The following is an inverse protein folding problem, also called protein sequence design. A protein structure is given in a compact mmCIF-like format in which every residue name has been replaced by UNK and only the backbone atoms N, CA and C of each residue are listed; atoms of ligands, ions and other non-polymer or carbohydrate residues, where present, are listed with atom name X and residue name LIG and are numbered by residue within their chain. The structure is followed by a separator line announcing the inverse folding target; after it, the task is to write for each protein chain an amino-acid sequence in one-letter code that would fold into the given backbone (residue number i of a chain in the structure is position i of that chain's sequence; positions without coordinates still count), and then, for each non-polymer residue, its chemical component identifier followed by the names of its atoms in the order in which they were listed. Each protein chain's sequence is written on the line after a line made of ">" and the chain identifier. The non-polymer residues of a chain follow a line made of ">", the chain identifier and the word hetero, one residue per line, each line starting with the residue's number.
data_IF_326812423834
#
_entry.id   IF_326812423834
#
_cell.length_a   1.000
_cell.length_b   1.000
_cell.length_c   1.000
_cell.angle_alpha   90.00
_cell.angle_beta   90.00
_cell.angle_gamma   90.00
#
_symmetry.space_group_name_H-M   'P 1'
#
loop_
_entity.id
_entity.type
_entity.pdbx_description
1 polymer ?
#
# COMPACT_ATOMS: atom_id res chain seq x y z
N UNK A 1 -7.82 27.57 -10.99
CA UNK A 1 -7.28 26.35 -10.84
C UNK A 1 -6.59 25.85 -11.85
N UNK A 2 -5.59 25.43 -11.87
CA UNK A 2 -4.77 24.92 -13.56
C UNK A 2 -5.51 22.92 -12.93
N UNK A 3 -5.59 22.56 -12.31
CA UNK A 3 -6.48 21.12 -12.24
C UNK A 3 -6.82 20.59 -10.75
N UNK A 4 -7.83 20.03 -11.52
CA UNK A 4 -8.58 19.36 -10.51
C UNK A 4 -8.58 18.04 -9.39
N UNK A 5 -7.27 17.39 -10.15
CA UNK A 5 -6.73 16.30 -10.12
C UNK A 5 -6.73 15.98 -8.38
N UNK A 6 -5.85 16.58 -7.67
CA UNK A 6 -5.74 16.60 -6.45
C UNK A 6 -6.72 16.62 -5.52
N UNK A 7 -8.08 17.18 -5.93
CA UNK A 7 -8.97 17.44 -4.85
C UNK A 7 -10.03 16.09 -5.53
N UNK A 8 -9.91 15.54 -6.74
CA UNK A 8 -10.73 14.60 -6.91
C UNK A 8 -10.03 13.48 -6.68
N UNK A 9 -8.71 13.48 -6.55
CA UNK A 9 -8.20 12.30 -5.65
C UNK A 9 -8.61 11.98 -4.36
N UNK A 10 -8.74 13.13 -3.30
CA UNK A 10 -8.83 13.57 -2.20
C UNK A 10 -9.94 12.50 -1.68
N UNK A 11 -11.45 13.77 -2.83
CA UNK A 11 -12.65 13.27 -2.31
C UNK A 11 -13.10 11.61 -2.69
N UNK A 12 -12.37 10.89 -3.87
CA UNK A 12 -12.41 9.95 -3.73
C UNK A 12 -11.54 8.53 -2.80
N UNK A 13 -10.45 9.32 -2.01
CA UNK A 13 -9.64 8.25 -1.07
C UNK A 13 -10.98 8.69 0.27
N UNK A 14 -11.88 9.75 0.29
CA UNK A 14 -12.07 10.31 1.50
C UNK A 14 -13.83 9.46 1.15
N UNK A 15 -14.02 9.50 0.28
CA UNK A 15 -15.57 8.27 -0.08
C UNK A 15 -14.89 6.64 0.25
N UNK A 16 -13.84 6.27 -0.05
CA UNK A 16 -13.49 5.18 0.26
C UNK A 16 -13.86 4.93 1.47
N UNK A 17 -12.84 6.21 2.13
CA UNK A 17 -12.74 5.86 3.61
C UNK A 17 -14.29 5.61 4.33
N UNK A 18 -15.12 6.86 4.17
CA UNK A 18 -16.24 6.83 4.25
C UNK A 18 -17.41 5.03 4.27
N UNK A 19 -17.11 4.76 3.03
CA UNK A 19 -17.53 3.46 2.07
C UNK A 19 -17.08 2.47 3.50
N UNK A 20 -15.82 2.11 3.49
CA UNK A 20 -15.41 0.99 4.30
C UNK A 20 -15.71 1.26 6.01
N UNK A 21 -15.64 2.86 6.53
CA UNK A 21 -16.30 2.96 7.79
C UNK A 21 -17.75 2.71 7.79
N UNK A 22 -18.78 2.86 6.71
CA UNK A 22 -19.86 2.59 7.28
C UNK A 22 -20.18 1.27 6.91
N UNK A 23 -19.92 0.38 5.68
CA UNK A 23 -19.91 -1.25 5.51
C UNK A 23 -19.03 -1.82 6.79
N UNK A 24 -18.52 -1.45 7.75
CA UNK A 24 -17.91 -2.40 8.53
C UNK A 24 -18.45 -2.07 10.08
N UNK A 25 -19.10 -1.20 9.88
CA UNK A 25 -19.64 -0.56 11.12
C UNK A 25 -19.01 -0.03 11.87
N UNK A 26 -17.95 0.92 11.34
CA UNK A 26 -16.76 1.56 11.65
C UNK A 26 -15.93 0.74 12.59
N UNK A 27 -15.46 -0.68 12.32
CA UNK A 27 -14.69 -1.54 12.79
C UNK A 27 -13.26 -1.17 12.02
N UNK A 28 -13.24 -1.88 10.70
CA UNK A 28 -12.02 -1.16 10.28
C UNK A 28 -11.24 0.12 9.77
N UNK A 29 -9.93 0.20 9.56
CA UNK A 29 -9.36 1.20 8.97
C UNK A 29 -9.46 1.15 7.31
N UNK A 30 -9.08 2.29 6.93
CA UNK A 30 -8.97 2.38 5.26
C UNK A 30 -7.83 3.30 5.20
N UNK A 31 -7.13 2.92 4.65
CA UNK A 31 -5.66 3.63 4.16
C UNK A 31 -5.24 3.54 2.62
N UNK A 32 -4.68 4.70 1.73
CA UNK A 32 -4.73 4.78 0.70
C UNK A 32 -3.02 5.22 0.32
N UNK A 33 -2.91 4.21 -0.17
CA UNK A 33 -0.88 4.34 -0.41
C UNK A 33 -0.85 4.99 -2.42
N UNK A 34 -0.99 6.12 -2.75
CA UNK A 34 -0.45 7.05 -4.31
C UNK A 34 0.51 6.51 -4.29
N UNK A 35 1.94 6.29 -3.49
CA UNK A 35 3.56 6.20 -3.75
C UNK A 35 4.01 5.09 -2.44
N UNK A 36 5.05 4.41 -2.78
CA UNK A 36 6.24 4.05 -2.00
C UNK A 36 7.04 5.16 -1.58
N UNK A 37 6.88 6.20 -1.60
CA UNK A 37 7.96 7.37 -1.25
C UNK A 37 7.09 8.20 0.25
N UNK A 38 8.16 8.86 0.19
CA UNK A 38 8.25 9.86 1.21
C UNK A 38 6.88 10.05 1.70
N UNK A 39 6.11 11.15 0.86
CA UNK A 39 5.06 11.69 1.08
C UNK A 39 4.12 10.48 1.04
N UNK A 40 4.03 9.25 0.14
CA UNK A 40 2.85 7.82 0.64
C UNK A 40 3.34 7.72 1.88
N UNK A 41 4.36 7.25 2.17
CA UNK A 41 4.63 7.29 3.78
C UNK A 41 4.11 7.69 4.72
N UNK A 42 4.28 9.26 4.84
CA UNK A 42 4.25 10.35 5.24
C UNK A 42 2.10 9.98 5.62
N UNK A 43 1.51 9.56 4.24
CA UNK A 43 -0.04 9.98 4.12
C UNK A 43 -0.21 8.41 5.37
N UNK A 44 0.38 7.29 4.91
CA UNK A 44 -0.10 6.23 5.80
C UNK A 44 -0.02 6.39 7.00
N UNK A 45 1.09 7.13 7.97
CA UNK A 45 1.38 7.17 8.83
C UNK A 45 0.02 8.16 9.42
N UNK A 46 0.01 8.95 8.85
CA UNK A 46 -1.34 9.89 8.97
C UNK A 46 -2.47 9.44 9.36
N UNK A 47 -2.89 8.21 7.84
CA UNK A 47 -4.28 7.77 8.54
C UNK A 47 -4.25 6.50 8.90
N UNK A 48 -3.06 6.00 8.83
CA UNK A 48 -2.48 4.72 10.30
C UNK A 48 -3.06 4.59 11.36
N UNK A 49 -2.78 5.70 11.80
CA UNK A 49 -2.15 6.07 13.95
C UNK A 49 -3.82 6.68 13.72
N UNK A 50 -4.34 7.91 12.68
CA UNK A 50 -5.47 8.00 13.26
C UNK A 50 -6.29 7.21 13.68
N UNK A 51 -6.83 6.13 12.94
CA UNK A 51 -7.51 4.73 13.20
C UNK A 51 -6.93 3.61 13.75
N UNK A 52 -6.23 3.36 14.89
CA UNK A 52 -5.02 2.57 15.52
C UNK A 52 -6.60 1.91 16.56
N UNK A 53 -7.76 2.48 16.80
CA UNK A 53 -8.90 1.83 17.41
C UNK A 53 -9.27 1.23 16.66
N UNK A 54 -9.47 0.75 15.37
CA UNK A 54 -9.81 -0.28 14.62
C UNK A 54 -9.94 -1.21 14.76
N UNK A 55 -10.60 -2.29 14.58
CA UNK A 55 -10.29 -4.05 14.73
C UNK A 55 -8.98 -4.52 13.30
N UNK A 56 -9.52 -4.22 12.01
CA UNK A 56 -8.58 -4.46 11.21
C UNK A 56 -8.35 -3.55 10.48
N UNK A 57 -7.64 -3.91 9.17
CA UNK A 57 -7.07 -2.68 8.21
C UNK A 57 -7.47 -2.89 6.71
N UNK A 58 -8.28 -1.94 5.68
CA UNK A 58 -8.27 -2.05 3.99
C UNK A 58 -7.07 -1.58 4.05
N UNK A 59 -5.84 -2.00 3.63
CA UNK A 59 -4.85 -1.37 2.74
C UNK A 59 -5.51 -1.17 1.11
N UNK A 60 -5.23 0.20 0.51
CA UNK A 60 -6.18 0.42 -0.77
C UNK A 60 -4.73 0.84 -1.24
N UNK A 61 -3.80 -0.17 -2.16
CA UNK A 61 -2.63 0.72 -3.10
C UNK A 61 -3.16 0.81 -4.82
N UNK A 62 -4.39 0.59 -4.98
CA UNK A 62 -4.27 0.88 -6.27
C UNK A 62 -4.01 2.32 -6.75
N UNK A 63 -3.42 2.14 -8.02
CA UNK A 63 -2.58 3.59 -8.41
C UNK A 63 -1.39 4.10 -7.66
N UNK A 64 -0.68 2.97 -7.18
CA UNK A 64 0.33 3.19 -6.65
C UNK A 64 1.50 3.93 -7.18
N UNK A 65 2.32 4.82 -7.49
CA UNK A 65 3.35 5.31 -8.24
C UNK A 65 5.05 4.48 -7.84
N UNK A 66 4.87 4.32 -7.29
CA UNK A 66 5.99 2.98 -6.65
C UNK A 66 6.76 4.09 -5.68
N UNK A 67 7.81 3.77 -5.58
CA UNK A 67 9.37 4.42 -4.37
C UNK A 67 9.78 3.07 -3.50
N UNK A 68 10.99 3.60 -2.61
CA UNK A 68 11.83 2.32 -1.76
C UNK A 68 11.26 2.25 -0.68
N UNK A 69 9.86 2.82 0.18
CA UNK A 69 9.65 2.58 1.22
C UNK A 69 8.74 1.85 1.42
N UNK A 70 8.41 0.67 0.83
CA UNK A 70 7.64 -0.48 0.82
C UNK A 70 7.88 -1.63 2.11
N UNK A 71 8.87 -1.64 2.56
CA UNK A 71 9.37 -2.41 3.74
C UNK A 71 9.45 -1.57 4.74
N UNK A 72 9.11 -0.52 4.87
CA UNK A 72 8.57 0.25 5.96
C UNK A 72 7.41 0.21 5.95
N UNK A 73 6.34 0.61 5.34
CA UNK A 73 5.27 0.30 5.57
C UNK A 73 4.17 -1.34 5.76
N UNK A 74 4.94 -2.34 5.24
CA UNK A 74 5.07 -3.63 5.79
C UNK A 74 5.16 -3.90 7.10
N UNK A 75 6.68 -3.46 7.68
CA UNK A 75 6.90 -3.84 8.97
C UNK A 75 6.14 -3.09 10.22
N UNK A 76 5.16 -1.49 9.86
CA UNK A 76 4.70 -1.07 10.11
C UNK A 76 2.67 -1.70 10.52
N UNK A 77 2.82 -2.26 9.40
CA UNK A 77 1.59 -3.58 9.11
C UNK A 77 1.75 -4.58 9.76
N UNK A 78 3.18 -5.14 9.86
CA UNK A 78 3.24 -6.22 10.47
C UNK A 78 3.59 -6.27 12.00
N UNK A 79 3.53 -4.83 12.93
CA UNK A 79 4.21 -4.57 14.07
C UNK A 79 3.13 -6.11 15.51
N UNK A 80 3.90 -6.71 16.13
CA UNK A 80 2.66 -7.40 16.63
C UNK A 80 3.34 -7.24 18.24
N UNK A 81 2.14 -7.62 18.96
CA UNK A 81 2.22 -7.06 20.51
C UNK A 81 3.10 -7.53 21.06
N UNK A 82 3.85 -7.05 22.03
CA UNK A 82 5.17 -7.57 22.91
C UNK A 82 4.85 -7.85 24.27
N UNK A 83 3.64 -6.80 24.48
CA UNK A 83 3.34 -7.18 25.95
C UNK A 83 2.02 -5.64 26.40
N UNK A 84 1.75 -5.70 27.90
CA UNK A 84 0.70 -4.80 28.17
C UNK A 84 1.47 -4.27 28.80
N UNK A 85 1.22 -2.93 29.35
CA UNK A 85 1.28 -1.75 30.64
C UNK A 85 0.36 -1.82 31.62
N UNK A 86 0.36 -2.18 32.44
CA UNK A 86 -1.08 -1.95 33.36
C UNK A 86 -1.07 -0.97 34.28
N UNK A 87 -1.74 -0.10 34.10
CA UNK A 87 -1.98 1.16 34.86
C UNK A 87 -2.39 0.81 36.45
N UNK A 88 -2.09 1.83 37.47
CA UNK A 88 -2.54 1.90 38.62
C UNK A 88 -4.47 2.25 38.60
N UNK A 89 -4.55 3.07 37.58
CA UNK A 89 -6.05 3.57 37.49
C UNK A 89 -6.15 4.10 35.93
N UNK A 90 -7.16 2.98 35.41
CA UNK A 90 -7.06 2.53 34.72
C UNK A 90 -7.16 1.43 33.30
N UNK A 91 -7.48 1.21 31.69
CA UNK A 91 -7.22 0.14 31.54
C UNK A 91 -5.76 0.11 30.84
N UNK A 92 -5.56 -1.59 31.08
CA UNK A 92 -4.11 -1.77 30.14
C UNK A 92 -4.16 -1.59 28.85
N UNK A 93 -2.77 -1.13 28.53
CA UNK A 93 -3.05 -0.79 27.04
C UNK A 93 -0.91 -1.46 26.53
N UNK A 94 -1.09 -1.40 25.49
CA UNK A 94 -0.06 -2.57 24.52
C UNK A 94 0.83 -1.64 24.10
N UNK A 95 2.11 -2.81 23.95
CA UNK A 95 3.20 -1.99 23.39
C UNK A 95 3.30 -3.32 22.16
N UNK A 96 3.72 -2.47 21.43
CA UNK A 96 4.08 -0.78 20.58
C UNK A 96 2.76 -0.73 20.97
N UNK A 97 2.24 0.79 21.67
CA UNK A 97 1.10 1.58 22.38
C UNK A 97 0.63 1.92 20.73
N UNK A 98 0.88 1.94 19.86
CA UNK A 98 0.23 2.32 18.59
C UNK A 98 0.07 1.12 17.42
N UNK A 99 -0.73 1.18 16.49
CA UNK A 99 -0.71 0.11 15.78
C UNK A 99 -2.49 -0.63 15.74
N UNK A 100 -2.79 -1.13 13.88
CA UNK A 100 -3.84 -2.14 14.18
C UNK A 100 -3.13 -3.17 14.02
N UNK A 101 -3.11 -4.69 14.62
CA UNK A 101 -3.17 -5.89 15.25
C UNK A 101 -4.25 -6.64 14.55
N UNK A 102 -5.00 -6.41 13.70
CA UNK A 102 -6.38 -7.40 13.48
C UNK A 102 -6.03 -7.54 12.17
N UNK A 103 -7.11 -8.03 11.84
CA UNK A 103 -6.80 -8.92 10.13
C UNK A 103 -6.67 -7.57 8.93
N UNK A 104 -5.88 -7.85 7.84
CA UNK A 104 -5.64 -6.82 7.32
C UNK A 104 -6.00 -7.27 5.76
N UNK A 105 -6.08 -6.50 5.12
CA UNK A 105 -6.67 -6.82 3.26
C UNK A 105 -6.13 -5.44 2.38
N UNK A 106 -5.41 -6.12 1.50
CA UNK A 106 -4.53 -5.04 0.66
C UNK A 106 -5.68 -5.20 -1.14
N UNK A 107 -5.73 -3.53 -1.56
CA UNK A 107 -6.61 -3.76 -2.76
C UNK A 107 -5.33 -3.47 -3.64
N UNK A 108 -5.25 -3.95 -4.96
CA UNK A 108 -4.38 -3.72 -5.98
C UNK A 108 -4.43 -3.75 -6.95
N UNK A 109 -4.20 -3.07 -7.96
CA UNK A 109 -4.54 -3.08 -9.72
C UNK A 109 -3.36 -3.20 -10.44
N UNK A 110 -3.90 -3.25 -11.35
CA UNK A 110 -2.80 -3.63 -12.44
C UNK A 110 -2.03 -1.89 -12.97
N UNK A 111 -2.17 -0.89 -12.43
CA UNK A 111 -2.02 0.38 -12.57
C UNK A 111 -0.80 0.69 -11.29
N UNK A 112 -1.03 -0.04 -10.65
CA UNK A 112 0.39 -0.41 -8.94
C UNK A 112 1.85 -0.72 -9.34
N UNK A 113 2.76 -0.10 -9.50
CA UNK A 113 3.89 -0.73 -9.72
C UNK A 113 4.99 0.03 -9.41
N UNK A 114 6.66 -0.38 -9.86
CA UNK A 114 7.65 -0.45 -8.92
C UNK A 114 7.41 -0.89 -7.59
N UNK A 115 7.56 0.20 -6.65
CA UNK A 115 7.35 -0.10 -5.32
C UNK A 115 6.15 -0.21 -4.90
N UNK A 116 5.44 -0.07 -6.08
CA UNK A 116 4.18 -0.87 -5.90
C UNK A 116 3.57 -2.33 -6.68
N UNK A 117 4.75 -2.53 -6.96
CA UNK A 117 4.78 -3.93 -6.59
C UNK A 117 5.66 -4.75 -5.88
N UNK A 118 6.45 -4.17 -5.16
CA UNK A 118 7.05 -4.18 -4.05
C UNK A 118 6.16 -4.62 -2.48
N UNK A 119 5.15 -3.43 -3.16
CA UNK A 119 4.54 -3.70 -1.42
C UNK A 119 4.09 -4.81 -1.19
N UNK A 120 2.51 -5.36 -2.35
CA UNK A 120 2.27 -6.40 -2.20
C UNK A 120 2.67 -7.66 -2.12
N UNK A 121 4.12 -7.79 -2.75
CA UNK A 121 4.49 -8.82 -3.08
C UNK A 121 5.35 -9.14 -1.36
N UNK A 122 5.76 -8.08 -0.43
CA UNK A 122 6.17 -8.10 0.89
C UNK A 122 4.78 -8.18 1.39
N UNK A 123 4.11 -7.85 1.42
CA UNK A 123 2.72 -8.11 2.22
C UNK A 123 2.41 -9.65 2.47
N UNK A 124 2.46 -10.38 1.01
CA UNK A 124 2.51 -11.66 1.14
C UNK A 124 3.63 -12.65 1.56
N UNK A 125 4.11 -11.88 1.21
CA UNK A 125 5.56 -12.89 2.31
C UNK A 125 5.80 -12.79 3.64
N UNK A 126 4.83 -11.53 4.35
CA UNK A 126 4.61 -11.41 5.67
C UNK A 126 3.20 -12.50 5.99
N UNK A 127 3.01 -13.11 5.05
CA UNK A 127 1.29 -13.21 5.32
C UNK A 127 -0.13 -12.67 6.45
N UNK A 128 0.45 -11.11 5.81
CA UNK A 128 -0.22 -10.24 6.38
C UNK A 128 -1.81 -10.42 6.65
N UNK A 129 -2.34 -10.96 5.21
CA UNK A 129 -3.89 -11.23 4.58
C UNK A 129 -3.83 -11.25 3.42
N UNK A 130 -5.34 -11.42 2.45
CA UNK A 130 -5.12 -11.68 1.21
C UNK A 130 -5.17 -10.15 0.28
N UNK A 131 -4.83 -10.52 -0.84
CA UNK A 131 -5.06 -9.17 -1.88
C UNK A 131 -6.07 -9.58 -2.83
N UNK A 132 -6.85 -8.14 -3.02
CA UNK A 132 -8.20 -8.73 -3.89
C UNK A 132 -7.59 -7.83 -4.88
N UNK A 133 -7.97 -7.45 -6.28
CA UNK A 133 -7.95 -7.26 -7.02
C UNK A 133 -7.38 -7.54 -8.69
N UNK A 134 -6.72 -6.86 -9.04
CA UNK A 134 -6.36 -7.02 -10.35
C UNK A 134 -4.49 -7.17 -10.38
N UNK A 135 -4.47 -8.29 -11.04
CA UNK A 135 -2.60 -8.39 -11.04
C UNK A 135 -2.19 -6.93 -10.77
N UNK A 136 -0.98 -6.29 -10.50
CA UNK A 136 0.11 -5.71 -10.60
C UNK A 136 0.74 -5.41 -12.02
N UNK A 137 1.35 -4.05 -11.96
CA UNK A 137 2.08 -4.06 -13.24
C UNK A 137 3.53 -4.49 -13.39
N UNK A 138 4.10 -5.04 -12.83
CA UNK A 138 4.96 -5.71 -12.39
C UNK A 138 6.65 -5.00 -13.33
N UNK A 139 6.82 -4.04 -12.82
CA UNK A 139 8.05 -2.81 -13.72
C UNK A 139 8.49 -2.73 -12.10
N UNK A 140 9.72 -3.87 -11.48
CA UNK A 140 9.73 -3.34 -10.40
C UNK A 140 11.46 -3.34 -10.58
N UNK A 141 12.27 -3.21 -12.11
CA UNK A 141 13.67 -3.06 -12.31
C UNK A 141 13.65 -1.39 -12.22
N UNK A 142 14.50 -0.98 -11.49
CA UNK A 142 14.66 0.32 -11.30
C UNK A 142 15.89 1.09 -12.04
N UNK A 143 15.58 2.20 -12.14
CA UNK A 143 16.04 3.42 -13.32
C UNK A 143 16.56 4.62 -12.84
N UNK A 144 17.95 4.37 -11.51
CA UNK A 144 18.42 5.30 -10.99
C UNK A 144 19.85 5.58 -11.35
N UNK A 145 20.09 6.98 -11.24
CA UNK A 145 21.38 7.34 -11.44
C UNK A 145 21.96 7.20 -12.83
N UNK A 146 21.19 7.45 -13.65
CA UNK A 146 21.49 7.43 -15.42
C UNK A 146 22.46 8.58 -15.51
N UNK A 147 23.85 8.63 -16.29
CA UNK A 147 24.63 9.35 -16.09
C UNK A 147 23.74 10.31 -17.62
N UNK A 148 24.09 12.05 -17.80
CA UNK A 148 23.43 12.67 -19.26
C UNK A 148 24.27 11.97 -20.51
N UNK A 149 23.57 12.41 -21.59
CA UNK A 149 24.50 11.85 -22.76
C UNK A 149 25.40 13.10 -23.13
N UNK A 150 26.91 13.16 -23.86
CA UNK A 150 27.39 14.49 -24.07
C UNK A 150 26.44 15.73 -24.80
N UNK A 151 25.45 15.32 -25.08
CA UNK A 151 24.55 16.32 -25.67
C UNK A 151 23.19 17.25 -25.01
N UNK A 152 23.85 16.70 -23.45
CA UNK A 152 22.44 16.36 -22.59
C UNK A 152 21.25 15.99 -22.95
N UNK A 153 20.96 15.33 -23.83
CA UNK A 153 20.00 14.60 -24.24
C UNK A 153 20.04 13.06 -22.70
N UNK A 154 19.27 12.26 -22.61
CA UNK A 154 19.08 10.90 -21.50
C UNK A 154 18.35 9.47 -22.13
N UNK A 155 19.00 8.78 -21.59
CA UNK A 155 18.84 7.59 -21.63
C UNK A 155 18.38 6.97 -20.67
N UNK A 156 16.83 6.48 -20.59
CA UNK A 156 16.55 5.60 -19.42
C UNK A 156 17.23 3.88 -19.21
N UNK A 157 17.95 4.03 -18.71
CA UNK A 157 18.60 2.48 -18.53
C UNK A 157 18.34 1.92 -16.78
N UNK A 158 17.98 0.44 -16.79
CA UNK A 158 17.76 0.00 -15.67
C UNK A 158 19.02 -0.06 -15.03
N UNK A 159 19.38 -0.35 -13.78
CA UNK A 159 20.45 0.28 -13.17
C UNK A 159 20.43 -0.97 -11.88
N UNK A 160 18.94 -0.92 -11.06
CA UNK A 160 18.39 -2.06 -9.91
C UNK A 160 17.78 -3.23 -10.61
N UNK A 161 17.97 -4.35 -10.08
CA UNK A 161 16.67 -5.19 -10.22
C UNK A 161 16.62 -5.81 -8.82
N UNK A 162 15.40 -6.89 -8.63
CA UNK A 162 14.86 -7.15 -7.52
C UNK A 162 15.48 -8.78 -7.83
N UNK A 163 15.85 -9.32 -6.98
CA UNK A 163 15.69 -11.21 -7.03
C UNK A 163 15.14 -11.43 -5.47
N UNK A 164 14.49 -13.03 -5.33
CA UNK A 164 14.20 -13.71 -4.02
C UNK A 164 14.95 -14.06 -3.31
N UNK A 165 14.56 -14.34 -2.10
CA UNK A 165 16.23 -15.40 -1.35
C UNK A 165 16.53 -16.13 -1.68
N UNK A 166 15.65 -16.92 -2.77
CA UNK A 166 16.35 -18.50 -3.37
C UNK A 166 17.12 -18.15 -4.78
N UNK A 167 17.16 -16.92 -4.95
CA UNK A 167 18.48 -15.87 -6.00
C UNK A 167 17.69 -15.96 -7.47
N UNK A 168 16.39 -15.87 -7.60
CA UNK A 168 15.50 -16.00 -8.95
C UNK A 168 15.22 -14.51 -8.90
N UNK A 169 15.22 -14.19 -9.91
CA UNK A 169 14.67 -12.72 -10.14
C UNK A 169 12.88 -13.00 -10.38
N UNK A 170 12.31 -12.12 -9.54
CA UNK A 170 10.78 -12.28 -9.49
C UNK A 170 9.80 -10.71 -9.61
N UNK A 171 9.03 -11.09 -9.77
CA UNK A 171 7.90 -9.54 -9.86
C UNK A 171 8.06 -8.98 -10.91
N UNK A 172 9.27 -8.56 -11.44
CA UNK A 172 9.93 -7.88 -13.09
C UNK A 172 9.08 -8.57 -14.24
N UNK A 173 8.25 -8.26 -15.04
CA UNK A 173 7.03 -8.46 -16.25
C UNK A 173 6.27 -9.87 -15.23
N UNK A 174 6.10 -9.82 -14.35
CA UNK A 174 5.30 -10.69 -13.82
C UNK A 174 4.20 -10.10 -12.83
N UNK A 175 4.57 -9.38 -12.17
CA UNK A 175 4.25 -8.52 -11.22
C UNK A 175 3.16 -9.43 -10.16
N UNK A 176 2.39 -8.76 -9.34
CA UNK A 176 1.71 -9.63 -8.32
C UNK A 176 0.11 -9.49 -8.31
N UNK A 177 -0.21 -11.12 -8.21
CA UNK A 177 -1.53 -11.85 -8.37
C UNK A 177 -2.61 -11.30 -7.63
N UNK A 178 -3.27 -10.71 -7.24
CA UNK A 178 -4.01 -11.11 -6.46
C UNK A 178 -4.76 -12.58 -5.67
N UNK A 179 -5.13 -12.57 -4.67
CA UNK A 179 -6.22 -13.80 -4.17
C UNK A 179 -7.21 -14.33 -4.68
N UNK A 180 -8.07 -12.74 -4.46
CA UNK A 180 -9.09 -12.68 -5.11
C UNK A 180 -9.49 -11.80 -6.28
N UNK A 181 -9.41 -12.20 -7.32
CA UNK A 181 -9.58 -11.67 -9.04
C UNK A 181 -11.26 -10.58 -8.49
N UNK A 182 -10.93 -9.32 -8.94
CA UNK A 182 -11.41 -8.80 -9.14
C UNK A 182 -11.38 -7.32 -9.78
N UNK A 183 -12.24 -7.15 -10.71
CA UNK A 183 -12.09 -6.57 -12.01
C UNK A 183 -13.07 -5.22 -11.82
N UNK A 184 -12.94 -3.88 -11.68
CA UNK A 184 -13.43 -2.52 -12.16
C UNK A 184 -13.75 -2.31 -13.36
N UNK A 185 -14.76 -2.74 -13.81
CA UNK A 185 -15.71 -2.75 -14.96
C UNK A 185 -16.30 -1.31 -15.28
N UNK A 186 -16.57 -0.18 -16.54
CA UNK A 186 -17.09 0.58 -16.88
C UNK A 186 -18.70 -0.26 -16.03
N UNK A 187 -18.76 -1.36 -16.58
CA UNK A 187 -20.34 -1.00 -16.36
C UNK A 187 -20.37 -2.07 -14.72
N UNK A 188 -20.02 -2.56 -13.69
CA UNK A 188 -19.99 -2.20 -12.66
C UNK A 188 -19.99 -0.85 -11.85
N UNK A 189 -19.23 0.14 -12.32
CA UNK A 189 -19.05 1.68 -12.11
C UNK A 189 -20.49 2.58 -12.50
N UNK A 190 -20.91 1.80 -13.40
CA UNK A 190 -22.54 2.27 -14.06
C UNK A 190 -23.66 1.91 -13.34
N UNK A 191 -23.69 1.64 -12.33
CA UNK A 191 -24.62 0.67 -11.54
C UNK A 191 -25.09 1.01 -10.32
N UNK A 192 -24.37 2.67 -9.81
CA UNK A 192 -24.67 2.98 -8.62
C UNK A 192 -25.55 3.93 -9.09
#
# INVERSE_FOLDING_TARGET
>A
IASENGLRTRAWVEDNRRTVDKLSGGRLAYVWLPNTAGPGYTSFVRYFYAQQNREGTVVDERYNQGGMVADFIVNELDRKPMGFFAQRDGSPFFSPIAGINGPKVMIINESAGSGGDALPFYFKLRKLGPLIGTRTWGGLVGTLGTPPTIDGGGITAPSLAFYNFDGKWDVENIGVSPDINVENTPIANGKD
#
